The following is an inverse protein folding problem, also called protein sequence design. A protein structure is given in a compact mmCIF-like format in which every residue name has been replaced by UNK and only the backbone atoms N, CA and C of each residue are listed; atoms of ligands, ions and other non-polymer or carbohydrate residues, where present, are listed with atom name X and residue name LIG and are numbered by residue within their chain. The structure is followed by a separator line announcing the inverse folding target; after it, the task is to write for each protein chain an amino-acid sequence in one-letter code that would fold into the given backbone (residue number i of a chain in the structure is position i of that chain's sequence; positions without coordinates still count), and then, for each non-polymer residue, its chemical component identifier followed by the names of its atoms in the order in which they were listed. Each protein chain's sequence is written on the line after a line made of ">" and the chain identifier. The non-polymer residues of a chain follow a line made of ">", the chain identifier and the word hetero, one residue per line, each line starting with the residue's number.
data_IF_885062418790
#
_entry.id   IF_885062418790
#
_cell.length_a   1.000
_cell.length_b   1.000
_cell.length_c   1.000
_cell.angle_alpha   90.00
_cell.angle_beta   90.00
_cell.angle_gamma   90.00
#
_symmetry.space_group_name_H-M   'P 1'
#
loop_
_entity.id
_entity.type
_entity.pdbx_description
1 polymer ?
#
# COMPACT_ATOMS: atom_id res chain seq x y z
N UNK A 1 -8.36 -18.22 -2.80
CA UNK A 1 -9.57 -17.72 -2.24
C UNK A 1 -9.17 -17.38 -0.74
N UNK A 2 -8.24 -17.10 -0.21
CA UNK A 2 -8.22 -17.34 1.38
C UNK A 2 -8.52 -15.96 2.06
N UNK A 3 -9.10 -15.07 0.85
CA UNK A 3 -9.49 -13.49 1.34
C UNK A 3 -10.77 -13.50 0.96
N UNK A 4 -11.69 -14.66 0.68
CA UNK A 4 -13.16 -14.55 0.77
C UNK A 4 -13.82 -14.95 1.99
N UNK A 5 -14.89 -14.37 2.28
CA UNK A 5 -16.05 -13.54 1.17
C UNK A 5 -15.42 -12.36 0.69
N UNK A 6 -14.47 -11.35 1.24
CA UNK A 6 -14.06 -10.33 1.23
C UNK A 6 -13.28 -9.82 -0.10
N UNK A 7 -12.68 -10.42 -0.60
CA UNK A 7 -11.95 -10.25 -1.79
C UNK A 7 -12.05 -11.84 -2.24
N UNK A 8 -11.96 -11.71 -3.61
CA UNK A 8 -12.50 -12.93 -4.46
C UNK A 8 -11.31 -13.65 -5.22
N UNK A 9 -11.15 -14.63 -4.96
CA UNK A 9 -10.46 -15.70 -5.80
C UNK A 9 -9.79 -15.45 -7.47
N UNK A 10 -11.02 -15.01 -8.08
CA UNK A 10 -10.34 -14.45 -9.61
C UNK A 10 -9.78 -13.16 -9.12
N UNK A 11 -10.21 -12.21 -8.64
CA UNK A 11 -9.21 -10.73 -8.15
C UNK A 11 -7.65 -11.21 -7.96
N UNK A 12 -7.59 -12.08 -6.84
CA UNK A 12 -6.27 -12.29 -6.36
C UNK A 12 -5.40 -12.78 -7.24
N UNK A 13 -6.11 -13.76 -8.39
CA UNK A 13 -5.08 -14.66 -9.11
C UNK A 13 -4.92 -13.28 -9.94
N UNK A 14 -5.28 -12.70 -10.77
CA UNK A 14 -4.96 -11.27 -11.75
C UNK A 14 -4.29 -10.09 -10.83
N UNK A 15 -4.55 -9.71 -9.43
CA UNK A 15 -3.92 -8.77 -8.84
C UNK A 15 -2.28 -8.89 -8.00
N UNK A 16 -2.28 -10.23 -8.35
CA UNK A 16 -0.81 -11.21 -7.92
C UNK A 16 -0.32 -12.06 -8.87
N UNK A 17 -0.47 -12.76 -9.56
CA UNK A 17 -0.31 -13.25 -10.66
C UNK A 17 -0.04 -12.80 -12.31
N UNK A 18 -0.74 -11.49 -12.55
CA UNK A 18 -0.26 -10.84 -13.26
C UNK A 18 -0.08 -8.99 -13.18
N UNK A 19 -0.99 -8.57 -12.50
CA UNK A 19 -0.48 -6.83 -12.29
C UNK A 19 1.36 -6.65 -11.14
N UNK A 20 0.87 -7.26 -10.00
CA UNK A 20 2.55 -7.96 -9.51
C UNK A 20 3.75 -7.80 -10.23
N UNK A 21 3.04 -9.02 -10.91
CA UNK A 21 4.13 -9.78 -11.74
C UNK A 21 4.57 -9.07 -12.87
N UNK A 22 4.11 -8.20 -13.44
CA UNK A 22 4.34 -7.04 -14.34
C UNK A 22 5.10 -6.04 -14.15
N UNK A 23 4.70 -5.82 -12.77
CA UNK A 23 5.63 -4.45 -11.89
C UNK A 23 6.35 -5.17 -11.84
N UNK A 24 7.51 -6.25 -10.97
CA UNK A 24 8.44 -6.78 -10.33
C UNK A 24 9.55 -7.21 -11.83
N UNK A 25 8.73 -8.00 -13.05
CA UNK A 25 9.58 -8.12 -14.30
C UNK A 25 10.07 -6.33 -14.84
N UNK A 26 9.31 -5.69 -15.40
CA UNK A 26 9.36 -4.50 -15.45
C UNK A 26 10.53 -3.39 -14.68
N UNK A 27 10.25 -3.38 -13.25
CA UNK A 27 11.26 -2.73 -12.65
C UNK A 27 12.84 -3.26 -12.52
N UNK A 28 12.88 -4.66 -12.89
CA UNK A 28 13.98 -5.91 -13.10
C UNK A 28 14.61 -5.47 -14.09
N UNK A 29 13.72 -5.04 -15.62
CA UNK A 29 14.29 -4.67 -16.69
C UNK A 29 14.94 -3.32 -16.68
N UNK A 30 14.66 -1.97 -15.63
CA UNK A 30 14.94 -1.37 -16.19
C UNK A 30 16.35 -0.99 -15.48
N UNK A 31 16.00 -1.33 -13.90
CA UNK A 31 17.21 -1.44 -13.02
C UNK A 31 18.41 -2.54 -13.29
N UNK A 32 18.42 -3.49 -14.42
CA UNK A 32 19.23 -4.08 -14.93
C UNK A 32 20.29 -3.63 -15.91
N UNK A 33 19.63 -2.15 -16.23
CA UNK A 33 20.66 -1.65 -17.17
C UNK A 33 21.13 -0.48 -16.47
N UNK A 34 21.56 -0.69 -14.74
CA UNK A 34 22.22 0.55 -14.41
C UNK A 34 22.86 -0.28 -12.66
N UNK A 35 24.37 -0.76 -12.47
CA UNK A 35 24.38 -2.05 -11.87
C UNK A 35 24.97 -0.86 -10.40
N UNK A 36 24.30 0.16 -10.61
CA UNK A 36 24.76 1.01 -9.29
C UNK A 36 22.95 1.19 -8.44
N UNK A 37 21.72 0.76 -9.30
CA UNK A 37 20.22 0.49 -8.82
C UNK A 37 19.93 -0.79 -8.67
N UNK A 38 20.84 -1.43 -9.45
CA UNK A 38 20.38 -3.31 -9.50
C UNK A 38 21.18 -3.76 -7.79
N UNK A 39 22.21 -2.91 -7.50
CA UNK A 39 22.49 -3.35 -5.84
C UNK A 39 22.02 -2.84 -4.56
N UNK A 40 20.80 -2.30 -4.87
CA UNK A 40 19.72 -1.29 -4.28
C UNK A 40 18.73 -1.94 -3.79
N UNK A 41 17.84 -2.03 -3.06
CA UNK A 41 16.75 -2.26 -2.58
C UNK A 41 15.19 -1.06 -3.09
N UNK A 42 14.55 -2.16 -4.21
CA UNK A 42 13.57 -1.25 -4.48
C UNK A 42 12.61 0.28 -3.30
N UNK A 43 12.42 -0.01 -2.17
CA UNK A 43 12.43 0.93 -1.45
C UNK A 43 13.27 1.75 -1.21
N UNK A 44 14.62 1.41 -1.20
CA UNK A 44 15.80 2.34 -1.32
C UNK A 44 16.32 3.34 -2.69
N UNK A 45 15.61 2.79 -3.68
CA UNK A 45 15.60 3.37 -4.72
C UNK A 45 13.99 4.30 -4.69
N UNK A 46 12.88 3.80 -4.58
CA UNK A 46 12.01 4.99 -4.18
C UNK A 46 12.20 6.06 -3.30
N UNK A 47 13.08 6.17 -2.55
CA UNK A 47 12.91 6.99 -1.47
C UNK A 47 14.53 8.26 -2.37
N UNK A 48 15.31 7.71 -3.10
CA UNK A 48 15.74 8.42 -3.84
C UNK A 48 15.34 8.60 -5.23
N UNK A 49 14.67 8.52 -5.37
CA UNK A 49 13.48 8.43 -6.66
C UNK A 49 14.65 9.84 -7.63
N UNK A 50 14.28 10.91 -7.21
CA UNK A 50 15.12 11.87 -7.80
C UNK A 50 16.61 11.64 -8.44
N UNK A 51 17.51 10.73 -8.20
CA UNK A 51 19.09 9.66 -8.27
C UNK A 51 19.03 9.13 -9.52
N UNK A 52 17.49 8.32 -9.91
CA UNK A 52 17.11 7.60 -10.77
C UNK A 52 17.19 8.26 -12.16
N UNK A 53 18.04 7.64 -12.97
CA UNK A 53 18.61 8.45 -14.67
C UNK A 53 16.87 8.68 -15.01
N UNK A 54 17.14 9.76 -15.80
CA UNK A 54 15.87 10.01 -16.33
C UNK A 54 15.59 9.13 -17.52
N UNK A 55 16.14 8.64 -18.12
CA UNK A 55 15.94 7.88 -19.55
C UNK A 55 14.89 6.43 -18.88
N UNK A 56 14.98 5.77 -17.62
CA UNK A 56 13.96 4.96 -16.49
C UNK A 56 13.57 5.57 -15.32
N UNK A 57 13.28 7.09 -14.96
CA UNK A 57 12.66 7.34 -14.22
C UNK A 57 10.87 7.00 -13.83
N UNK A 58 10.27 7.43 -14.78
CA UNK A 58 9.26 7.02 -15.28
C UNK A 58 8.73 5.17 -15.13
N UNK A 59 9.41 4.75 -15.78
CA UNK A 59 9.75 3.09 -15.51
C UNK A 59 9.46 2.59 -13.95
N UNK A 60 10.60 3.22 -13.23
CA UNK A 60 11.38 2.98 -11.91
C UNK A 60 9.86 3.42 -10.69
N UNK A 61 9.69 4.79 -11.25
CA UNK A 61 8.70 5.12 -10.69
C UNK A 61 7.43 4.68 -10.35
N UNK A 62 6.46 3.84 -11.50
CA UNK A 62 5.34 2.94 -12.24
C UNK A 62 5.63 1.85 -11.71
N UNK A 63 6.56 1.38 -11.92
CA UNK A 63 6.80 -0.39 -11.47
C UNK A 63 7.47 -0.51 -10.07
N UNK A 64 8.46 0.41 -9.88
CA UNK A 64 8.90 0.15 -8.62
C UNK A 64 7.99 0.45 -7.51
N UNK A 65 7.06 1.38 -7.60
CA UNK A 65 5.90 1.90 -6.63
C UNK A 65 5.13 0.47 -6.94
N UNK A 66 4.51 -0.07 -7.96
CA UNK A 66 3.86 -0.94 -8.30
C UNK A 66 4.35 -2.15 -7.71
N UNK A 67 5.89 -2.63 -7.40
CA UNK A 67 6.08 -3.76 -6.78
C UNK A 67 6.06 -3.56 -5.25
N UNK A 68 6.63 -2.19 -4.76
CA UNK A 68 6.63 -2.12 -3.27
C UNK A 68 5.56 -1.73 -2.75
N UNK A 69 4.64 -1.17 -3.38
CA UNK A 69 3.30 -1.57 -2.67
C UNK A 69 2.40 -2.55 -2.65
N UNK A 70 2.51 -3.53 -3.39
CA UNK A 70 2.27 -5.00 -4.18
C UNK A 70 2.88 -5.77 -2.84
N UNK A 71 4.03 -5.73 -2.64
CA UNK A 71 5.01 -6.56 -1.78
C UNK A 71 4.30 -6.27 -0.49
N UNK A 72 4.14 -5.04 -0.05
CA UNK A 72 3.53 -4.62 1.41
C UNK A 72 1.78 -5.01 1.39
N UNK A 73 1.22 -4.63 0.55
CA UNK A 73 -0.14 -5.50 0.65
C UNK A 73 -0.46 -6.67 0.94
N UNK A 74 0.37 -7.69 0.28
CA UNK A 74 -0.09 -9.21 0.98
C UNK A 74 0.33 -9.17 1.98
N UNK A 75 1.22 -8.61 2.67
CA UNK A 75 1.44 -8.55 4.13
C UNK A 75 0.44 -8.51 5.46
N UNK A 76 0.13 -7.38 4.56
CA UNK A 76 -0.91 -6.35 5.70
C UNK A 76 -2.32 -7.16 5.49
N UNK A 77 -2.46 -8.26 5.04
CA UNK A 77 -3.88 -8.27 4.69
C UNK A 77 -3.78 -10.21 4.96
N UNK A 78 -4.39 -11.05 5.52
CA UNK A 78 -4.44 -12.15 6.42
C UNK A 78 -6.17 -12.96 6.59
N UNK A 79 -6.21 -13.99 5.83
CA UNK A 79 -7.54 -14.86 5.77
C UNK A 79 -7.91 -14.68 7.55
N UNK A 80 -7.30 -14.36 8.70
CA UNK A 80 -7.53 -14.68 10.28
C UNK A 80 -7.62 -12.72 10.58
N UNK A 81 -7.62 -12.19 9.62
CA UNK A 81 -7.49 -10.79 9.41
C UNK A 81 -8.43 -10.16 10.16
N UNK A 82 -8.91 -8.50 10.63
CA UNK A 82 -9.87 -8.31 10.79
C UNK A 82 -10.05 -7.42 12.30
N UNK A 83 -11.14 -7.35 12.69
CA UNK A 83 -11.54 -6.80 14.25
C UNK A 83 -10.61 -5.57 14.61
N UNK A 84 -9.69 -5.34 15.24
CA UNK A 84 -9.44 -3.92 16.26
C UNK A 84 -7.69 -3.85 16.41
N UNK A 85 -7.38 -2.93 16.26
CA UNK A 85 -6.01 -2.67 16.46
C UNK A 85 -5.26 -2.99 17.06
N UNK A 86 -4.23 -3.80 18.01
CA UNK A 86 -3.62 -4.22 18.90
C UNK A 86 -2.25 -3.60 18.94
N UNK A 87 -1.34 -3.62 20.02
CA UNK A 87 -0.35 -2.97 20.10
C UNK A 87 -0.14 -1.88 20.39
N UNK A 88 1.28 -1.46 20.27
CA UNK A 88 1.81 0.10 19.88
C UNK A 88 0.74 1.16 18.94
N UNK A 89 0.58 0.26 18.00
CA UNK A 89 -0.19 1.15 16.68
C UNK A 89 -1.62 1.45 16.95
N UNK A 90 -2.22 0.56 17.71
CA UNK A 90 -3.37 1.06 18.28
C UNK A 90 -3.77 1.87 19.25
N UNK A 91 -2.63 2.20 20.14
CA UNK A 91 -1.64 3.29 20.75
C UNK A 91 -1.83 4.82 20.15
N UNK A 92 -1.44 4.91 18.94
CA UNK A 92 -0.78 5.40 18.10
C UNK A 92 -1.78 6.20 17.27
N UNK A 93 -2.79 5.20 16.82
CA UNK A 93 -4.18 5.83 15.97
C UNK A 93 -5.43 6.02 17.06
N UNK A 94 -4.88 6.04 18.37
CA UNK A 94 -6.35 6.65 19.25
C UNK A 94 -5.73 8.18 19.66
N UNK A 95 -4.33 8.12 20.08
CA UNK A 95 -4.03 9.45 20.49
C UNK A 95 -3.90 10.76 19.20
N UNK A 96 -3.56 9.88 17.82
CA UNK A 96 -3.72 10.93 16.26
C UNK A 96 -4.80 10.86 16.29
N UNK A 97 -6.08 10.09 15.99
CA UNK A 97 -6.80 10.19 15.26
C UNK A 97 -8.06 10.09 16.40
N UNK A 98 -8.23 10.23 17.68
CA UNK A 98 -9.23 10.26 18.54
C UNK A 98 -9.81 8.75 18.94
N UNK A 99 -9.76 8.06 17.61
CA UNK A 99 -10.61 6.56 17.75
C UNK A 99 -10.25 5.76 16.72
N UNK A 100 -10.06 4.41 16.68
CA UNK A 100 -9.97 3.66 15.49
C UNK A 100 -11.17 4.04 14.26
N UNK A 101 -12.33 4.14 15.05
CA UNK A 101 -13.44 4.30 14.11
C UNK A 101 -13.24 5.85 13.32
N UNK A 102 -12.85 6.36 13.75
CA UNK A 102 -12.52 8.29 13.48
C UNK A 102 -11.48 7.74 12.09
N UNK A 103 -10.26 7.17 12.61
CA UNK A 103 -9.39 6.69 11.26
C UNK A 103 -10.04 5.57 10.44
N UNK A 104 -11.00 4.69 10.77
CA UNK A 104 -11.30 4.13 9.67
C UNK A 104 -12.34 4.92 8.28
N UNK A 105 -13.05 6.09 9.13
CA UNK A 105 -13.61 6.94 8.48
C UNK A 105 -12.20 7.74 7.44
N UNK A 106 -11.81 8.72 8.02
CA UNK A 106 -10.35 9.21 7.50
C UNK A 106 -9.85 8.21 6.61
N UNK A 107 -9.41 6.98 6.65
CA UNK A 107 -8.74 6.49 5.30
C UNK A 107 -9.31 5.81 4.37
N UNK A 108 -11.08 5.57 4.82
CA UNK A 108 -12.04 5.26 3.66
C UNK A 108 -12.12 6.32 2.65
N UNK A 109 -12.38 7.74 3.58
CA UNK A 109 -12.62 8.84 2.99
C UNK A 109 -11.79 9.29 2.08
N UNK A 110 -10.32 8.93 2.36
CA UNK A 110 -8.95 9.03 1.75
C UNK A 110 -9.04 8.42 -0.01
N UNK A 111 -9.46 7.12 0.55
CA UNK A 111 -9.41 5.94 -0.47
C UNK A 111 -10.87 6.08 -1.52
N UNK A 112 -12.02 6.92 -1.30
CA UNK A 112 -12.85 7.03 -1.82
C UNK A 112 -12.94 8.26 -3.12
N UNK A 113 -11.88 9.24 -2.31
CA UNK A 113 -12.06 10.72 -3.25
C UNK A 113 -10.90 10.67 -3.95
N UNK A 114 -10.11 9.33 -3.95
CA UNK A 114 -9.08 9.41 -4.31
C UNK A 114 -9.74 9.18 -5.96
N UNK A 115 -9.29 10.61 -6.62
CA UNK A 115 -9.84 10.39 -8.37
C UNK A 115 -8.88 9.19 -8.83
N UNK A 116 -9.70 8.34 -9.93
CA UNK A 116 -8.84 7.11 -10.53
C UNK A 116 -8.02 6.19 -9.94
N UNK A 117 -6.89 6.19 -10.61
CA UNK A 117 -6.76 4.36 -9.75
C UNK A 117 -5.09 5.91 -8.92
N UNK A 118 -5.62 5.07 -7.40
CA UNK A 118 -4.59 5.02 -7.03
C UNK A 118 -3.83 4.37 -5.28
N UNK A 119 -4.11 4.85 -4.51
CA UNK A 119 -4.17 4.14 -3.25
C UNK A 119 -4.22 5.02 -1.88
N UNK A 120 -4.85 4.50 -0.39
CA UNK A 120 -4.92 4.82 0.58
C UNK A 120 -3.57 4.67 1.04
N UNK A 121 -3.72 5.39 2.02
CA UNK A 121 -2.64 5.08 3.40
C UNK A 121 -2.51 5.58 4.30
N UNK A 122 -2.21 4.73 5.34
CA UNK A 122 -1.37 5.48 6.95
C UNK A 122 0.41 5.26 6.94
N UNK A 123 0.27 6.84 7.35
CA UNK A 123 2.07 6.54 7.00
C UNK A 123 2.43 7.04 8.02
N UNK A 124 4.11 7.29 8.43
CA UNK A 124 4.41 7.81 9.46
C UNK A 124 5.19 9.20 8.77
N UNK A 125 5.50 10.39 8.89
CA UNK A 125 6.19 11.00 8.46
C UNK A 125 7.14 11.40 9.20
N UNK A 126 8.31 12.46 8.56
CA UNK A 126 9.38 12.09 9.36
C UNK A 126 9.50 13.29 10.91
N UNK A 127 8.70 13.34 11.56
CA UNK A 127 8.22 13.59 12.89
C UNK A 127 7.77 12.41 13.80
N UNK A 128 7.66 11.40 13.12
CA UNK A 128 7.09 10.32 13.55
C UNK A 128 5.34 10.07 14.00
N UNK A 129 4.47 11.55 13.19
CA UNK A 129 3.36 11.55 12.98
C UNK A 129 2.56 10.28 12.23
N UNK A 130 2.03 10.04 12.41
CA UNK A 130 0.84 9.31 11.86
C UNK A 130 0.03 10.43 10.94
N UNK A 131 0.14 10.25 9.55
CA UNK A 131 -1.46 10.82 8.90
C UNK A 131 -1.76 9.63 7.82
N UNK A 132 -2.90 9.78 7.11
CA UNK A 132 -3.76 9.28 6.27
C UNK A 132 -3.75 10.44 5.19
N UNK A 133 -2.84 9.55 3.97
CA UNK A 133 -3.41 10.56 2.58
C UNK A 133 -3.52 9.60 1.48
N UNK A 134 -3.76 10.12 0.61
CA UNK A 134 -3.91 8.88 -0.55
C UNK A 134 -2.95 9.56 -1.69
N UNK A 135 -2.71 8.26 -2.53
CA UNK A 135 -1.24 8.62 -3.92
C UNK A 135 -1.89 8.22 -5.11
N UNK A 136 -1.68 9.04 -6.00
CA UNK A 136 -2.49 8.80 -7.58
C UNK A 136 -1.03 7.37 -8.67
N UNK A 137 -2.03 6.45 -8.66
CA UNK A 137 -1.36 5.20 -9.43
C UNK A 137 -0.77 4.31 -8.50
N UNK A 138 0.67 4.30 -9.36
CA UNK A 138 1.87 3.61 -7.92
C UNK A 138 2.68 4.55 -7.12
N UNK A 139 1.97 5.47 -7.19
CA UNK A 139 3.40 6.50 -6.46
C UNK A 139 3.29 6.03 -4.86
N UNK A 140 4.11 5.89 -4.40
CA UNK A 140 4.28 5.47 -2.99
C UNK A 140 4.84 6.27 -2.56
N UNK A 141 4.59 6.58 -0.62
CA UNK A 141 4.90 7.96 0.14
C UNK A 141 6.79 7.28 0.49
N UNK A 142 7.07 6.06 0.17
CA UNK A 142 8.50 6.35 0.34
C UNK A 142 9.34 7.65 -0.91
N UNK A 143 8.92 7.94 -1.56
CA UNK A 143 9.18 8.94 -2.82
C UNK A 143 8.58 10.18 -2.13
N UNK A 144 8.20 10.60 -1.54
CA UNK A 144 8.05 11.77 -0.20
C UNK A 144 8.61 11.65 0.57
N UNK A 145 9.40 10.54 1.51
CA UNK A 145 10.16 10.67 2.83
C UNK A 145 8.93 9.79 3.96
N UNK A 146 7.91 9.86 3.45
CA UNK A 146 6.89 8.90 3.96
C UNK A 146 7.00 7.38 4.59
N UNK A 147 7.16 7.04 5.35
CA UNK A 147 7.20 5.28 5.71
C UNK A 147 5.68 5.34 5.74
N UNK A 148 5.30 3.74 4.83
CA UNK A 148 3.85 3.25 4.22
C UNK A 148 3.52 2.73 5.62
N UNK A 149 2.88 2.49 6.50
CA UNK A 149 2.65 1.38 7.62
C UNK A 149 1.70 0.60 7.00
N UNK A 150 0.60 1.33 6.59
CA UNK A 150 -0.64 0.55 5.79
C UNK A 150 -1.07 1.02 4.22
N UNK A 151 -1.37 0.69 3.37
CA UNK A 151 -2.25 0.76 2.22
C UNK A 151 -3.09 0.18 1.90
N UNK A 152 -4.20 1.06 0.91
CA UNK A 152 -5.32 0.04 0.26
C UNK A 152 -5.27 0.55 -1.24
N UNK A 153 -5.32 -0.55 -1.92
CA UNK A 153 -4.93 -0.24 -3.63
C UNK A 153 -6.34 0.01 -3.60
N UNK A 154 -6.98 1.07 -4.38
CA UNK A 154 -8.25 1.41 -5.15
C UNK A 154 -8.06 1.57 -6.58
N UNK A 155 -7.62 0.98 -7.26
CA UNK A 155 -7.26 0.75 -8.39
C UNK A 155 -8.22 -0.45 -8.99
N UNK A 156 -9.26 -0.21 -9.93
CA UNK A 156 -10.66 -0.90 -10.04
C UNK A 156 -9.72 -2.43 -10.37
N UNK A 157 -8.71 -2.56 -10.91
CA UNK A 157 -8.39 -4.05 -10.43
C UNK A 157 -8.12 -4.42 -9.18
N UNK A 158 -8.04 -4.15 -8.33
CA UNK A 158 -7.84 -4.39 -6.99
C UNK A 158 -9.97 -5.12 -6.22
N UNK A 159 -10.21 -4.46 -7.10
CA UNK A 159 -12.18 -4.70 -6.67
C UNK A 159 -13.10 -4.99 -7.57
N UNK A 160 -13.03 -4.37 -8.84
CA UNK A 160 -14.10 -4.64 -9.72
C UNK A 160 -14.99 -5.79 -9.90
N UNK A 161 -14.31 -6.96 -10.24
CA UNK A 161 -14.76 -8.00 -10.28
C UNK A 161 -15.73 -8.15 -9.72
N UNK A 162 -15.36 -8.27 -7.80
CA UNK A 162 -16.83 -8.25 -7.17
C UNK A 162 -17.54 -7.24 -7.08
N UNK A 163 -17.06 -5.96 -6.63
CA UNK A 163 -17.45 -4.94 -6.28
C UNK A 163 -17.91 -3.65 -7.79
N UNK A 164 -17.67 -4.05 -8.73
CA UNK A 164 -18.16 -3.29 -9.74
C UNK A 164 -17.26 -2.04 -9.30
N UNK A 165 -18.56 -0.83 -9.68
CA UNK A 165 -18.32 0.32 -8.91
C UNK A 165 -18.28 1.17 -7.85
N UNK A 166 -18.33 -0.10 -6.99
CA UNK A 166 -18.59 0.33 -5.62
C UNK A 166 -17.26 0.26 -5.01
N UNK A 167 -16.71 1.22 -4.80
CA UNK A 167 -15.43 1.55 -4.93
C UNK A 167 -15.61 1.62 -2.50
N UNK A 168 -16.78 2.24 -2.62
CA UNK A 168 -16.93 2.43 -1.27
C UNK A 168 -17.53 0.81 -0.19
N UNK A 169 -18.06 0.23 -1.05
CA UNK A 169 -18.26 -1.34 -0.41
C UNK A 169 -16.74 -1.88 -0.02
N UNK A 170 -16.30 -1.60 -1.12
CA UNK A 170 -15.07 -2.42 -1.03
C UNK A 170 -13.82 -2.07 -0.28
N UNK A 171 -13.84 -0.82 0.01
CA UNK A 171 -13.48 0.01 1.35
C UNK A 171 -13.90 -0.61 2.90
N UNK A 172 -14.89 -0.64 2.93
CA UNK A 172 -15.52 -1.05 3.70
C UNK A 172 -15.70 -2.46 4.42
N UNK A 173 -15.62 -3.14 3.05
CA UNK A 173 -15.46 -4.79 3.53
C UNK A 173 -13.86 -4.75 3.83
N UNK A 174 -12.87 -4.45 3.26
CA UNK A 174 -11.51 -4.85 3.31
C UNK A 174 -10.92 -4.72 4.80
N UNK A 175 -11.42 -3.97 5.72
CA UNK A 175 -11.49 -3.83 7.28
C UNK A 175 -11.27 -5.44 7.71
N UNK A 176 -11.86 -6.60 7.27
CA UNK A 176 -12.13 -7.63 7.73
C UNK A 176 -11.03 -8.74 7.44
N UNK A 177 -9.90 -8.28 6.65
CA UNK A 177 -8.98 -8.59 5.84
C UNK A 177 -7.68 -8.66 6.90
N UNK A 178 -7.68 -7.38 7.28
CA UNK A 178 -6.54 -6.32 7.49
C UNK A 178 -5.78 -6.93 9.26
N UNK A 179 -4.57 -7.14 8.88
CA UNK A 179 -3.66 -8.16 9.17
C UNK A 179 -2.81 -6.92 10.51
N UNK A 180 -3.35 -6.89 11.89
CA UNK A 180 -2.86 -5.58 12.68
C UNK A 180 -1.28 -6.80 13.24
N UNK A 181 -1.49 -7.53 13.21
CA UNK A 181 0.36 -8.04 13.95
C UNK A 181 1.17 -7.43 13.06
N UNK A 182 1.29 -7.85 11.61
CA UNK A 182 2.02 -6.81 10.63
C UNK A 182 2.15 -5.60 10.93
N UNK A 183 0.74 -4.59 11.00
CA UNK A 183 1.02 -3.58 10.94
C UNK A 183 1.37 -3.12 12.12
N UNK A 184 1.13 -3.31 13.11
CA UNK A 184 1.79 -3.44 14.83
C UNK A 184 3.42 -3.44 14.39
N UNK A 185 4.08 -4.58 13.90
CA UNK A 185 5.47 -4.90 13.55
C UNK A 185 5.89 -3.51 12.63
N UNK A 186 5.45 -3.61 11.44
CA UNK A 186 5.62 -2.35 10.76
C UNK A 186 5.93 -1.19 11.42
N UNK A 187 4.97 -0.47 12.16
CA UNK A 187 4.68 0.85 13.11
C UNK A 187 6.22 0.88 14.20
N UNK A 188 6.42 -0.61 14.76
CA UNK A 188 7.22 -0.68 15.95
C UNK A 188 8.67 -0.72 14.87
N UNK A 189 8.79 -1.29 13.78
CA UNK A 189 10.55 -0.73 13.59
C UNK A 189 10.41 0.35 13.24
N UNK A 190 9.49 1.30 12.38
CA UNK A 190 9.64 2.62 11.75
C UNK A 190 9.83 3.66 12.62
N UNK A 191 9.39 3.09 14.06
CA UNK A 191 9.71 4.14 15.24
C UNK A 191 10.84 3.82 16.33
N UNK A 192 11.88 2.61 16.11
CA UNK A 192 12.65 2.30 16.79
C UNK A 192 13.66 3.26 15.84
#
# INVERSE_FOLDING_TARGET
>A
DALEPYIDAETMRFHHDKHHAAYTKNLNKAVNQYPELASQSAEDILRNINSVPEDILTTVRNNGGGYVNHAMFWQIMSPDGGGNPTGAIATAITETFGSFDAFKEQFNEAGSKQFGSGWAWLVLDNNNQLQVMSTANQDSPLMEGMYPIMGNDVWEHAYYLKYRNKRDEYLTQWWNVVNWEEINRRYEQAIA
#
